data_IF_626836121476
#
_entry.id   IF_626836121476
#
_cell.length_a   1.000
_cell.length_b   1.000
_cell.length_c   1.000
_cell.angle_alpha   90.00
_cell.angle_beta   90.00
_cell.angle_gamma   90.00
#
_symmetry.space_group_name_H-M   'P 1'
#
loop_
_entity.id
_entity.type
_entity.pdbx_description
1 polymer ?
#
# COMPACT_ATOMS: atom_id res chain seq x y z
N UNK A 1 -34.08 -12.77 61.91
CA UNK A 1 -34.56 -13.35 60.35
C UNK A 1 -34.66 -12.31 59.05
N UNK A 2 -33.34 -12.11 58.28
CA UNK A 2 -33.34 -10.81 57.42
C UNK A 2 -32.12 -11.24 56.82
N UNK A 3 -31.90 -11.64 55.32
CA UNK A 3 -30.99 -11.62 54.81
C UNK A 3 -30.67 -10.69 53.54
N UNK A 4 -29.64 -10.09 53.61
CA UNK A 4 -29.81 -8.82 52.92
C UNK A 4 -28.58 -9.45 51.30
N UNK A 5 -28.92 -10.00 50.68
CA UNK A 5 -28.07 -10.07 49.24
C UNK A 5 -28.21 -9.27 48.49
N UNK A 6 -26.69 -8.54 48.24
CA UNK A 6 -26.37 -7.50 48.05
C UNK A 6 -25.91 -8.19 46.68
N UNK A 7 -26.61 -7.17 45.60
CA UNK A 7 -26.66 -8.06 43.66
C UNK A 7 -25.32 -7.69 43.40
N UNK A 8 -24.24 -8.56 43.09
CA UNK A 8 -23.13 -9.09 42.96
C UNK A 8 -23.15 -8.51 41.39
N UNK A 9 -23.95 -8.09 40.53
CA UNK A 9 -24.58 -7.68 39.53
C UNK A 9 -23.99 -6.67 38.32
N UNK A 10 -23.89 -5.67 39.36
CA UNK A 10 -23.49 -3.96 38.79
C UNK A 10 -22.20 -4.00 38.93
N UNK A 11 -20.80 -4.57 39.37
CA UNK A 11 -19.50 -4.26 39.15
C UNK A 11 -19.07 -5.00 37.47
N UNK A 12 -19.94 -5.88 37.09
CA UNK A 12 -19.28 -6.46 35.38
C UNK A 12 -19.29 -5.94 34.58
N UNK A 13 -19.93 -4.98 34.63
CA UNK A 13 -20.65 -4.08 33.73
C UNK A 13 -19.76 -2.92 32.88
N UNK A 14 -19.21 -2.29 33.71
CA UNK A 14 -18.31 -0.99 33.84
C UNK A 14 -16.86 -1.81 33.46
N UNK A 15 -16.47 -3.05 34.13
CA UNK A 15 -14.82 -3.66 33.20
C UNK A 15 -15.01 -3.96 32.46
N UNK A 16 -16.02 -3.78 31.28
CA UNK A 16 -16.34 -4.65 29.86
C UNK A 16 -16.14 -3.65 29.32
N UNK A 17 -16.43 -2.08 29.50
CA UNK A 17 -16.46 -1.05 28.29
C UNK A 17 -15.03 -0.53 28.62
N UNK A 18 -14.06 -0.50 29.64
CA UNK A 18 -12.50 -0.13 29.48
C UNK A 18 -11.74 -1.01 28.94
N UNK A 19 -12.12 -1.93 28.61
CA UNK A 19 -11.19 -2.61 27.64
C UNK A 19 -11.39 -2.66 26.22
N UNK A 20 -12.34 -2.02 25.58
CA UNK A 20 -12.71 -1.54 23.78
C UNK A 20 -12.01 -0.39 24.33
N UNK A 21 -11.35 0.59 24.93
CA UNK A 21 -10.54 2.01 24.49
C UNK A 21 -9.48 1.73 24.26
N UNK A 22 -8.50 0.35 24.36
CA UNK A 22 -7.09 0.43 24.17
C UNK A 22 -6.73 0.70 22.53
N UNK A 23 -7.10 0.11 21.56
CA UNK A 23 -7.13 0.24 19.98
C UNK A 23 -6.46 1.76 19.55
N UNK A 24 -6.10 3.02 20.45
CA UNK A 24 -5.47 3.75 19.82
C UNK A 24 -4.54 3.50 19.37
N UNK A 25 -3.96 3.01 17.58
CA UNK A 25 -2.83 2.33 17.63
C UNK A 25 -1.70 3.63 17.37
N UNK A 26 -1.26 4.13 18.45
CA UNK A 26 -0.16 5.16 18.73
C UNK A 26 1.07 4.79 17.72
N UNK A 27 1.00 4.41 16.41
CA UNK A 27 2.08 3.84 15.48
C UNK A 27 1.94 5.04 14.98
N UNK A 28 3.31 5.54 14.56
CA UNK A 28 3.61 7.43 13.82
C UNK A 28 3.40 6.54 12.46
N UNK A 29 2.87 7.17 11.57
CA UNK A 29 2.68 7.38 10.43
C UNK A 29 4.00 7.02 9.12
N UNK A 30 3.90 5.33 9.42
CA UNK A 30 5.07 4.78 8.58
C UNK A 30 5.51 5.33 7.13
N UNK A 31 4.89 6.36 6.88
CA UNK A 31 4.68 6.81 5.04
C UNK A 31 6.03 7.88 5.68
N UNK A 32 6.36 8.35 4.03
CA UNK A 32 7.14 9.72 4.12
C UNK A 32 5.82 10.69 3.55
N UNK A 33 5.82 11.13 5.46
CA UNK A 33 5.22 12.03 5.65
C UNK A 33 5.72 13.24 5.26
N UNK A 34 5.96 13.61 3.78
CA UNK A 34 7.00 14.45 3.55
C UNK A 34 6.16 15.16 2.30
N UNK A 35 7.12 16.18 1.54
CA UNK A 35 6.31 17.25 0.49
C UNK A 35 6.29 16.03 -0.60
N UNK A 36 7.09 14.89 -1.53
CA UNK A 36 7.13 14.56 -1.89
C UNK A 36 5.37 14.02 -2.17
N UNK A 37 4.99 12.82 -1.14
CA UNK A 37 4.14 12.49 -1.62
C UNK A 37 3.01 13.20 -1.38
N UNK A 38 2.71 13.99 -0.80
CA UNK A 38 1.38 15.27 -1.09
C UNK A 38 1.64 16.00 -2.14
N UNK A 39 2.47 15.33 -3.35
CA UNK A 39 3.01 16.30 -4.59
C UNK A 39 2.56 15.30 -5.52
N UNK A 40 2.86 14.06 -5.57
CA UNK A 40 2.61 12.94 -6.56
C UNK A 40 1.73 13.43 -7.44
N UNK A 41 1.84 12.83 -8.82
CA UNK A 41 1.40 13.46 -9.95
C UNK A 41 1.27 12.02 -10.76
N UNK A 42 0.01 11.30 -10.71
CA UNK A 42 -0.32 9.96 -11.70
C UNK A 42 -0.06 9.75 -12.70
N UNK A 43 -0.42 11.20 -13.45
CA UNK A 43 0.40 11.66 -15.08
C UNK A 43 0.99 11.24 -15.30
N UNK A 44 2.31 12.27 -14.01
CA UNK A 44 3.74 11.91 -14.53
C UNK A 44 3.92 10.18 -14.23
N UNK A 45 3.24 9.88 -13.03
CA UNK A 45 3.66 8.85 -12.92
C UNK A 45 3.58 7.11 -14.11
N UNK A 46 2.15 7.44 -14.44
CA UNK A 46 1.66 6.95 -16.30
C UNK A 46 3.01 7.15 -16.53
N UNK A 47 3.55 8.30 -17.12
CA UNK A 47 4.46 8.03 -18.06
C UNK A 47 5.92 7.64 -17.49
N UNK A 48 6.29 7.14 -16.61
CA UNK A 48 7.02 7.08 -15.98
C UNK A 48 7.07 5.77 -15.87
N UNK A 49 6.47 5.26 -15.88
CA UNK A 49 6.15 3.82 -15.62
C UNK A 49 6.30 3.39 -17.20
N UNK A 50 5.91 3.81 -18.47
CA UNK A 50 6.58 3.33 -19.46
C UNK A 50 8.68 3.86 -19.57
N UNK A 51 8.17 4.88 -19.11
CA UNK A 51 9.83 5.56 -19.62
C UNK A 51 10.75 4.65 -19.10
N UNK A 52 10.42 4.08 -17.49
CA UNK A 52 11.72 3.28 -16.37
C UNK A 52 11.65 1.89 -16.61
N UNK A 53 11.08 1.45 -17.65
CA UNK A 53 11.07 0.12 -18.03
C UNK A 53 10.00 -0.60 -17.49
N UNK A 54 8.88 -0.59 -16.53
CA UNK A 54 8.38 -1.31 -15.88
C UNK A 54 7.49 -2.68 -16.66
N UNK A 55 6.85 -1.93 -17.79
CA UNK A 55 6.60 -2.79 -18.81
C UNK A 55 7.34 -3.52 -19.18
N UNK A 56 8.58 -3.65 -19.15
CA UNK A 56 9.47 -5.01 -19.71
C UNK A 56 9.10 -6.22 -18.73
N UNK A 57 8.70 -5.99 -17.83
CA UNK A 57 8.62 -7.25 -16.86
C UNK A 57 6.88 -7.24 -16.27
N UNK A 58 6.40 -6.44 -16.45
CA UNK A 58 4.52 -6.48 -16.08
C UNK A 58 3.80 -5.84 -17.07
N UNK A 59 2.54 -6.81 -17.13
CA UNK A 59 1.28 -6.22 -17.81
C UNK A 59 0.76 -4.83 -16.59
N UNK A 60 0.72 -3.63 -17.72
CA UNK A 60 0.31 -2.32 -16.65
C UNK A 60 -0.75 -1.47 -17.46
N UNK A 61 -2.07 -1.65 -16.56
CA UNK A 61 -3.39 -1.54 -17.55
C UNK A 61 -3.05 0.19 -17.66
N UNK A 62 -3.47 0.79 -18.99
CA UNK A 62 -3.40 2.27 -19.47
C UNK A 62 -2.11 2.18 -19.93
N UNK A 63 -1.16 1.66 -20.13
CA UNK A 63 0.03 1.98 -20.43
C UNK A 63 0.71 0.83 -21.43
N UNK A 64 0.93 1.60 -22.45
CA UNK A 64 1.74 0.52 -23.83
C UNK A 64 3.24 -0.20 -23.47
N UNK A 65 2.63 -1.30 -23.90
CA UNK A 65 3.94 -2.30 -23.88
C UNK A 65 3.54 -3.77 -24.02
N UNK A 66 4.42 -4.67 -23.85
CA UNK A 66 4.13 -6.36 -24.10
C UNK A 66 3.37 -6.38 -23.09
N UNK A 67 2.44 -7.87 -23.26
CA UNK A 67 1.72 -8.28 -22.13
C UNK A 67 2.65 -9.20 -21.29
N UNK A 68 3.95 -8.70 -20.65
CA UNK A 68 4.79 -9.57 -19.81
C UNK A 68 4.60 -9.54 -18.77
N UNK A 69 4.87 -11.62 -18.20
CA UNK A 69 4.61 -11.87 -17.23
C UNK A 69 5.68 -12.28 -15.94
N UNK A 70 6.80 -11.66 -16.31
CA UNK A 70 8.36 -12.01 -15.48
C UNK A 70 8.05 -11.75 -14.29
N UNK A 71 7.01 -10.28 -13.90
CA UNK A 71 6.95 -9.90 -12.62
C UNK A 71 5.06 -10.12 -12.91
N UNK A 72 4.67 -10.15 -11.91
CA UNK A 72 3.09 -10.27 -12.17
C UNK A 72 2.23 -9.37 -12.41
N UNK A 73 1.16 -9.25 -13.18
CA UNK A 73 0.19 -8.41 -13.67
C UNK A 73 0.02 -6.91 -12.16
N UNK A 74 -0.14 -6.14 -12.95
CA UNK A 74 -0.03 -4.98 -11.88
C UNK A 74 -1.83 -3.76 -12.11
N UNK A 75 -2.52 -4.76 -12.84
CA UNK A 75 -4.24 -4.76 -12.72
C UNK A 75 -4.87 -4.54 -11.58
N UNK A 76 -4.32 -5.09 -10.29
CA UNK A 76 -5.04 -5.38 -9.16
C UNK A 76 -4.06 -5.11 -7.79
N UNK A 77 -3.38 -4.38 -8.04
CA UNK A 77 -1.97 -3.75 -7.34
C UNK A 77 -2.50 -3.19 -6.22
N UNK A 78 -3.76 -2.00 -6.26
CA UNK A 78 -4.60 -0.97 -5.21
C UNK A 78 -4.93 -2.48 -4.24
N UNK A 79 -5.24 -3.62 -4.59
CA UNK A 79 -6.10 -4.80 -3.36
C UNK A 79 -5.65 -5.53 -2.81
N UNK A 80 -4.02 -5.38 -3.52
CA UNK A 80 -3.38 -6.29 -2.76
C UNK A 80 -2.57 -6.04 -1.06
N UNK A 81 -2.77 -7.01 -0.11
CA UNK A 81 -2.26 -7.05 1.04
C UNK A 81 -0.87 -6.36 1.05
N UNK A 82 0.08 -7.28 0.17
CA UNK A 82 1.61 -6.72 0.35
C UNK A 82 2.07 -6.92 -0.78
N UNK A 83 3.04 -5.90 -1.03
CA UNK A 83 4.33 -5.58 -1.99
C UNK A 83 5.36 -6.56 -1.69
N UNK A 84 5.62 -6.92 -2.67
CA UNK A 84 6.87 -8.39 -3.07
C UNK A 84 7.05 -9.38 -1.79
N UNK A 85 5.66 -9.46 -1.01
CA UNK A 85 5.76 -10.38 0.10
C UNK A 85 6.18 -9.78 1.00
N UNK A 86 6.34 -8.53 1.23
CA UNK A 86 7.74 -7.77 2.41
C UNK A 86 6.90 -7.00 3.19
N UNK A 87 6.00 -5.95 2.26
CA UNK A 87 6.20 -5.02 2.95
C UNK A 87 4.34 -4.46 2.88
N UNK A 88 3.65 -3.94 3.94
CA UNK A 88 1.96 -4.07 3.84
C UNK A 88 1.88 -2.86 2.39
N UNK A 89 0.83 -3.14 1.87
CA UNK A 89 0.45 -2.13 0.30
C UNK A 89 0.07 -0.84 0.65
N UNK A 90 0.97 0.48 0.89
CA UNK A 90 0.28 1.73 1.13
C UNK A 90 1.23 2.63 0.15
N UNK A 91 0.98 3.39 0.14
CA UNK A 91 1.98 4.61 -1.01
C UNK A 91 3.12 4.73 -0.86
N UNK A 92 3.19 5.09 0.47
CA UNK A 92 4.55 5.08 1.13
C UNK A 92 5.56 3.91 0.59
N UNK A 93 4.82 2.79 1.32
CA UNK A 93 5.60 1.72 1.18
C UNK A 93 6.21 1.06 -0.47
N UNK A 94 4.71 1.44 -1.13
CA UNK A 94 5.21 1.29 -2.48
C UNK A 94 6.54 1.94 -3.37
N UNK A 95 6.20 3.30 -3.07
CA UNK A 95 7.50 4.53 -3.26
C UNK A 95 8.83 3.84 -2.41
N UNK A 96 8.77 3.24 -1.45
CA UNK A 96 10.03 2.58 -0.81
C UNK A 96 10.35 1.36 -1.45
N UNK A 97 9.21 1.18 -2.06
CA UNK A 97 9.80 -0.37 -2.82
C UNK A 97 10.49 -0.40 -3.93
N UNK A 98 9.72 0.99 -4.55
CA UNK A 98 10.66 1.16 -6.07
C UNK A 98 12.19 1.36 -6.12
N UNK A 99 12.54 1.98 -5.05
CA UNK A 99 13.89 2.91 -4.85
C UNK A 99 14.34 1.81 -4.13
N UNK A 100 14.41 0.81 -3.64
CA UNK A 100 14.88 -0.25 -3.18
C UNK A 100 14.49 -1.96 -3.00
N UNK A 101 13.97 -2.30 -3.89
CA UNK A 101 12.90 -3.46 -3.87
C UNK A 101 14.30 -4.70 -3.09
N UNK A 102 15.39 -5.26 -4.03
CA UNK A 102 16.32 -6.07 -2.85
C UNK A 102 16.60 -5.80 -0.97
N UNK A 103 16.20 -4.38 -1.19
CA UNK A 103 16.76 -3.84 0.15
C UNK A 103 15.34 -4.69 1.19
N UNK A 104 14.27 -4.50 0.63
CA UNK A 104 13.15 -5.22 1.00
C UNK A 104 13.03 -7.34 1.05
N UNK A 105 13.28 -7.41 -0.22
CA UNK A 105 12.89 -8.97 0.04
C UNK A 105 14.31 -9.21 -0.97
N UNK A 106 15.60 -9.34 -0.57
CA UNK A 106 16.75 -10.21 -1.26
C UNK A 106 16.74 -11.34 -2.18
N UNK A 107 15.62 -12.10 -2.33
CA UNK A 107 15.26 -12.42 -3.34
C UNK A 107 14.43 -12.48 -4.51
N UNK A 108 13.76 -11.13 -4.79
CA UNK A 108 13.38 -10.49 -5.59
C UNK A 108 13.69 -10.77 -6.76
N UNK A 109 13.60 -10.87 -8.01
CA UNK A 109 13.96 -10.39 -9.61
C UNK A 109 13.97 -8.75 -9.70
N UNK A 110 12.74 -8.06 -8.98
CA UNK A 110 12.71 -6.62 -9.69
C UNK A 110 14.40 -6.01 -8.84
N UNK A 111 15.05 -5.63 -9.93
CA UNK A 111 16.34 -4.52 -9.31
C UNK A 111 16.40 -3.20 -8.83
N UNK A 112 17.07 -2.55 -8.65
CA UNK A 112 17.26 -1.20 -8.15
C UNK A 112 16.93 -0.45 -9.54
N UNK A 113 15.78 0.40 -9.50
CA UNK A 113 15.24 1.32 -11.11
C UNK A 113 16.01 2.26 -10.39
N UNK A 114 16.85 2.69 -9.92
CA UNK A 114 17.67 4.13 -10.32
C UNK A 114 16.76 5.55 -10.29
N UNK A 115 15.37 4.98 -9.17
CA UNK A 115 14.23 6.34 -9.17
C UNK A 115 14.78 7.45 -8.13
N UNK A 116 14.26 8.43 -8.04
CA UNK A 116 14.32 9.41 -7.52
C UNK A 116 13.22 9.60 -6.49
N UNK A 117 13.36 9.89 -5.23
CA UNK A 117 12.17 9.62 -4.56
C UNK A 117 10.74 10.25 -5.16
N UNK A 118 11.09 11.27 -5.81
CA UNK A 118 9.90 11.88 -6.62
C UNK A 118 9.11 11.12 -7.73
N UNK A 119 9.70 10.74 -8.16
CA UNK A 119 9.46 9.91 -9.64
C UNK A 119 8.51 8.36 -9.07
N UNK A 120 9.74 7.93 -7.84
CA UNK A 120 8.66 6.33 -7.07
C UNK A 120 7.39 6.95 -6.62
N UNK A 121 7.33 8.33 -5.94
CA UNK A 121 6.04 8.87 -5.64
C UNK A 121 4.58 8.71 -6.49
N UNK A 122 5.48 9.65 -7.42
CA UNK A 122 4.05 9.53 -8.81
C UNK A 122 3.97 8.41 -9.25
N UNK A 123 4.85 7.38 -9.44
CA UNK A 123 4.76 6.24 -9.92
C UNK A 123 3.84 5.17 -9.40
N UNK A 124 3.42 5.31 -7.73
CA UNK A 124 3.24 4.82 -6.71
C UNK A 124 1.72 5.32 -6.46
N UNK A 125 1.72 6.33 -6.94
CA UNK A 125 0.01 7.25 -6.71
C UNK A 125 -0.08 6.72 -8.28
N UNK A 126 -0.03 6.34 -9.47
CA UNK A 126 -0.77 6.47 -10.74
C UNK A 126 -1.25 4.84 -10.63
N UNK A 127 0.00 3.92 -9.90
CA UNK A 127 0.03 2.19 -9.78
C UNK A 127 -1.50 2.04 -8.43
N UNK A 128 -2.01 2.87 -7.72
CA UNK A 128 -2.46 2.57 -6.28
C UNK A 128 -4.06 3.04 -6.92
N UNK A 129 -3.90 4.37 -8.16
CA UNK A 129 -5.34 4.58 -7.98
C UNK A 129 -6.47 4.08 -8.37
N UNK A 130 -7.24 4.01 -8.18
CA UNK A 130 -8.59 3.38 -8.79
C UNK A 130 -8.45 3.43 -10.59
N UNK A 131 -9.06 1.84 -11.14
CA UNK A 131 -9.07 2.33 -12.63
C UNK A 131 -10.13 3.41 -12.19
N UNK A 132 -9.80 4.46 -13.24
CA UNK A 132 -11.11 5.16 -13.94
C UNK A 132 -11.80 4.26 -14.75
N UNK A 133 -12.83 3.92 -14.73
CA UNK A 133 -13.83 3.09 -15.41
C UNK A 133 -13.81 3.70 -16.31
N UNK A 134 -13.19 3.07 -17.25
CA UNK A 134 -13.06 3.30 -18.97
C UNK A 134 -11.95 2.77 -19.65
N UNK A 135 -12.51 1.40 -20.19
CA UNK A 135 -12.18 0.46 -21.05
C UNK A 135 -11.70 -0.88 -20.40
N UNK A 136 -12.54 -1.60 -19.99
CA UNK A 136 -12.24 -3.26 -19.87
C UNK A 136 -12.71 -3.43 -21.13
N UNK A 137 -11.11 -3.58 -21.93
CA UNK A 137 -11.11 -4.69 -23.13
C UNK A 137 -11.93 -6.07 -22.46
N UNK A 138 -12.74 -6.51 -23.57
CA UNK A 138 -12.91 -8.22 -23.57
C UNK A 138 -12.35 -8.97 -23.37
#
# INVERSE_FOLDING_TARGET
MQAHARPIAALLGAAALALLAGCEDGRPPLAPAGPAAAQADPARGRGLVAARGCVACHTVPGVRGPRSNVGPPLEDLARRAYLGGALPNTPANLARWLLDPPAFNPGTAMPDMDLTPAEAADIAAFLLAPASSGGRAP
#
